data_IF_737677977446
#
_entry.id   IF_737677977446
#
_cell.length_a   1.000
_cell.length_b   1.000
_cell.length_c   1.000
_cell.angle_alpha   90.00
_cell.angle_beta   90.00
_cell.angle_gamma   90.00
#
_symmetry.space_group_name_H-M   'P 1'
#
loop_
_entity.id
_entity.type
_entity.pdbx_description
1 polymer ?
#
# COMPACT_ATOMS: atom_id res chain seq x y z
N UNK A 1 29.84 12.26 -43.98
CA UNK A 1 31.24 12.31 -42.75
C UNK A 1 31.65 13.80 -42.48
N UNK A 2 31.21 14.68 -41.44
CA UNK A 2 31.67 15.33 -41.22
C UNK A 2 31.74 15.42 -39.57
N UNK A 3 32.81 15.15 -38.54
CA UNK A 3 32.65 15.08 -37.80
C UNK A 3 33.05 16.93 -36.79
N UNK A 4 32.06 17.11 -36.10
CA UNK A 4 32.49 18.37 -35.38
C UNK A 4 32.38 17.82 -33.85
N UNK A 5 33.65 17.62 -33.11
CA UNK A 5 34.04 18.07 -31.84
C UNK A 5 33.75 19.36 -31.29
N UNK A 6 32.84 19.12 -30.05
CA UNK A 6 32.45 20.34 -29.26
C UNK A 6 33.02 19.85 -27.33
N UNK A 7 33.93 20.50 -27.25
CA UNK A 7 34.38 20.25 -26.15
C UNK A 7 33.42 20.79 -24.98
N UNK A 8 34.04 19.83 -23.59
CA UNK A 8 33.11 19.36 -22.18
C UNK A 8 33.84 20.92 -21.69
N UNK A 9 32.74 21.51 -21.02
CA UNK A 9 33.85 23.07 -20.00
C UNK A 9 32.49 22.17 -18.85
N UNK A 10 33.93 21.60 -17.59
CA UNK A 10 33.49 21.69 -16.39
C UNK A 10 33.34 22.33 -15.15
N UNK A 11 32.34 23.31 -14.52
CA UNK A 11 32.96 23.93 -13.35
C UNK A 11 32.39 22.98 -12.37
N UNK A 12 33.09 22.98 -11.63
CA UNK A 12 32.82 22.66 -10.59
C UNK A 12 33.24 23.64 -9.14
N UNK A 13 31.96 24.04 -8.85
CA UNK A 13 32.04 25.06 -7.91
C UNK A 13 31.66 23.83 -6.16
N UNK A 14 32.74 24.17 -5.27
CA UNK A 14 33.09 23.40 -4.19
C UNK A 14 32.16 24.36 -3.20
N UNK A 15 31.11 23.93 -2.44
CA UNK A 15 30.47 24.90 -1.14
C UNK A 15 30.81 23.76 -0.11
N UNK A 16 31.62 24.02 0.71
CA UNK A 16 31.92 23.68 2.08
C UNK A 16 31.81 25.03 3.07
N UNK A 17 30.97 25.32 3.73
CA UNK A 17 30.83 25.55 5.31
C UNK A 17 30.41 25.52 6.22
N UNK A 18 31.07 25.41 7.58
CA UNK A 18 30.63 24.39 8.74
C UNK A 18 29.88 25.47 9.95
N UNK A 19 29.01 24.72 11.00
CA UNK A 19 28.75 25.21 12.25
C UNK A 19 27.71 25.68 12.35
N UNK A 20 26.63 25.91 13.35
CA UNK A 20 26.94 25.79 14.95
C UNK A 20 26.02 25.07 15.22
N UNK A 21 26.20 23.80 16.35
CA UNK A 21 25.76 23.12 17.19
C UNK A 21 24.47 24.10 18.36
N UNK A 22 23.57 23.10 18.65
CA UNK A 22 23.04 23.40 20.31
C UNK A 22 22.33 21.75 20.47
N UNK A 23 23.41 21.16 21.13
CA UNK A 23 23.51 20.15 22.08
C UNK A 23 22.58 20.67 23.49
N UNK A 24 21.61 20.32 23.83
CA UNK A 24 21.19 20.45 25.06
C UNK A 24 19.84 19.52 25.35
N UNK A 25 19.70 18.85 25.98
CA UNK A 25 19.21 17.82 26.68
C UNK A 25 18.72 16.54 26.99
N UNK A 26 19.70 15.72 27.71
CA UNK A 26 19.86 14.83 28.43
C UNK A 26 18.99 14.49 29.55
N UNK A 27 17.50 14.29 29.65
CA UNK A 27 17.60 13.25 31.38
C UNK A 27 16.75 11.99 30.97
N UNK A 28 17.35 11.27 31.52
CA UNK A 28 16.86 10.00 31.57
C UNK A 28 16.14 9.97 33.16
N UNK A 29 15.16 8.45 32.94
CA UNK A 29 14.12 7.89 34.12
C UNK A 29 13.21 8.30 34.10
N UNK A 30 11.54 7.53 34.18
CA UNK A 30 12.00 6.62 35.43
C UNK A 30 10.34 5.45 34.84
N UNK A 31 10.98 4.04 34.44
CA UNK A 31 9.95 3.10 34.94
C UNK A 31 9.49 2.91 36.81
N UNK A 32 8.26 2.43 36.59
CA UNK A 32 7.83 2.22 38.18
C UNK A 32 6.90 1.20 37.91
N UNK A 33 6.51 0.10 38.71
CA UNK A 33 6.65 -1.39 38.73
C UNK A 33 5.07 -2.25 38.53
N UNK A 34 4.76 -2.68 38.19
CA UNK A 34 3.34 -3.67 38.96
C UNK A 34 2.42 -3.57 40.49
N UNK A 35 1.13 -3.49 40.14
CA UNK A 35 0.92 -3.75 40.91
C UNK A 35 -0.31 -5.13 40.91
N UNK A 36 -0.28 -6.24 41.24
CA UNK A 36 -0.82 -7.54 41.26
C UNK A 36 -2.14 -7.23 42.45
N UNK A 37 -3.40 -7.83 41.79
CA UNK A 37 -4.59 -7.48 42.71
C UNK A 37 -5.20 -8.53 42.74
N UNK A 38 -5.36 -10.32 43.16
CA UNK A 38 -6.27 -10.95 42.84
C UNK A 38 -7.01 -11.33 43.74
N UNK A 39 -8.53 -12.09 43.08
CA UNK A 39 -9.85 -12.41 44.14
C UNK A 39 -10.69 -11.56 43.75
N UNK A 40 -12.03 -11.42 43.33
CA UNK A 40 -13.17 -12.91 43.77
C UNK A 40 -14.43 -12.95 42.75
N UNK A 41 -14.05 -14.37 42.69
CA UNK A 41 -15.92 -14.96 42.22
C UNK A 41 -16.77 -15.67 43.28
N UNK A 42 -17.99 -15.35 44.09
CA UNK A 42 -19.51 -15.86 43.71
C UNK A 42 -20.12 -15.64 42.95
N UNK A 43 -21.53 -16.44 43.05
CA UNK A 43 -21.89 -17.34 42.41
C UNK A 43 -23.47 -17.19 41.43
N UNK A 44 -23.60 -17.96 40.43
CA UNK A 44 -24.56 -18.66 39.56
C UNK A 44 -25.88 -18.57 40.56
N UNK A 45 -27.11 -17.30 39.05
CA UNK A 45 -28.23 -18.28 39.18
C UNK A 45 -29.28 -18.63 37.75
N UNK A 46 -29.50 -19.63 37.60
CA UNK A 46 -30.47 -19.71 36.32
C UNK A 46 -31.92 -18.91 36.78
N UNK A 47 -32.23 -18.31 35.04
CA UNK A 47 -33.35 -18.24 34.71
C UNK A 47 -33.74 -18.25 33.27
N UNK A 48 -34.08 -18.88 32.86
CA UNK A 48 -34.73 -19.13 31.38
C UNK A 48 -35.67 -18.49 31.11
N UNK A 49 -35.97 -17.88 30.04
CA UNK A 49 -37.13 -16.74 29.57
C UNK A 49 -36.98 -17.04 27.86
N UNK A 50 -38.16 -17.97 27.40
CA UNK A 50 -38.13 -18.30 26.05
C UNK A 50 -39.06 -16.64 25.73
N UNK A 51 -38.59 -15.73 24.65
CA UNK A 51 -39.51 -14.96 23.86
C UNK A 51 -39.46 -15.08 22.36
N UNK A 52 -40.25 -15.38 21.71
CA UNK A 52 -40.03 -15.48 19.79
C UNK A 52 -40.37 -14.39 19.51
N UNK A 53 -39.94 -13.75 19.08
CA UNK A 53 -39.79 -12.55 17.62
C UNK A 53 -40.12 -12.81 16.24
N UNK A 54 -41.70 -13.31 15.92
CA UNK A 54 -42.26 -13.25 14.65
C UNK A 54 -42.00 -12.05 13.57
N UNK A 55 -41.30 -12.09 12.77
CA UNK A 55 -41.82 -10.99 11.23
C UNK A 55 -41.19 -9.78 11.29
N UNK A 56 -40.31 -9.67 10.22
CA UNK A 56 -40.72 -9.40 8.91
C UNK A 56 -39.68 -9.31 8.04
N UNK A 57 -39.75 -9.56 6.59
CA UNK A 57 -38.53 -9.61 5.76
C UNK A 57 -37.76 -8.09 5.61
N UNK A 58 -36.86 -7.72 6.10
CA UNK A 58 -36.02 -6.70 5.71
C UNK A 58 -35.39 -6.82 4.55
N UNK A 59 -36.22 -5.80 3.50
CA UNK A 59 -35.89 -5.21 2.57
C UNK A 59 -34.78 -4.28 2.65
N UNK A 60 -33.70 -5.09 2.27
CA UNK A 60 -32.51 -4.76 1.79
C UNK A 60 -32.47 -3.86 0.72
N UNK A 61 -32.48 -2.10 0.84
CA UNK A 61 -32.21 -1.65 -0.50
C UNK A 61 -30.29 -2.05 -0.29
N UNK A 62 -30.36 -2.36 -1.55
CA UNK A 62 -28.37 -2.85 -1.99
C UNK A 62 -27.66 -1.38 -1.80
N UNK A 63 -27.22 -0.87 -0.96
CA UNK A 63 -26.76 0.25 -1.23
C UNK A 63 -24.97 -0.45 -1.06
N UNK A 64 -24.38 -0.20 -2.39
CA UNK A 64 -23.42 -0.74 -2.21
C UNK A 64 -22.14 -0.66 -1.40
N UNK A 65 -21.61 -2.01 -1.21
CA UNK A 65 -20.72 -1.91 0.32
C UNK A 65 -19.65 -0.68 0.14
N UNK A 66 -19.26 0.13 1.46
CA UNK A 66 -18.24 0.89 1.16
C UNK A 66 -16.78 0.23 0.80
N UNK A 67 -15.82 0.35 1.04
CA UNK A 67 -14.31 0.27 0.99
C UNK A 67 -14.57 -0.98 2.30
N UNK A 68 -13.78 -1.82 2.08
CA UNK A 68 -13.31 -2.63 3.84
C UNK A 68 -12.78 -1.99 4.41
N UNK A 69 -13.05 -2.25 5.95
CA UNK A 69 -12.49 -1.24 7.14
C UNK A 69 -11.37 -2.20 7.47
N UNK A 70 -9.94 -1.93 8.30
CA UNK A 70 -9.17 -2.32 8.79
C UNK A 70 -9.83 -3.44 9.82
N UNK A 71 -9.76 -4.47 9.96
CA UNK A 71 -10.27 -6.12 10.47
C UNK A 71 -11.20 -6.78 9.89
N UNK A 72 -11.29 -6.18 8.52
CA UNK A 72 -12.81 -6.91 8.12
C UNK A 72 -12.15 -8.59 7.74
N UNK A 73 -12.66 -9.25 7.62
CA UNK A 73 -12.57 -10.76 6.82
C UNK A 73 -12.12 -10.64 5.50
N UNK A 74 -11.22 -11.39 5.39
CA UNK A 74 -10.67 -11.59 4.05
C UNK A 74 -11.79 -11.74 3.17
N UNK A 75 -12.29 -12.71 3.06
CA UNK A 75 -13.80 -13.25 2.55
C UNK A 75 -14.87 -12.59 2.63
N UNK A 76 -15.00 -11.33 2.73
CA UNK A 76 -15.77 -10.37 2.98
C UNK A 76 -14.95 -8.69 2.23
N UNK A 77 -13.35 -9.19 2.23
CA UNK A 77 -12.68 -8.20 0.83
C UNK A 77 -12.23 -8.61 -0.43
N UNK A 78 -12.80 -10.04 -0.43
CA UNK A 78 -12.09 -10.66 -1.82
C UNK A 78 -14.01 -10.91 -2.26
N UNK A 79 -14.94 -10.36 -1.75
CA UNK A 79 -16.06 -10.09 -2.23
C UNK A 79 -16.92 -9.09 -2.86
N UNK A 80 -15.94 -7.75 -1.62
CA UNK A 80 -15.68 -6.54 -2.14
C UNK A 80 -15.46 -6.40 -4.03
N UNK A 81 -14.16 -7.20 -3.62
CA UNK A 81 -13.11 -7.05 -4.99
C UNK A 81 -13.86 -7.45 -6.19
N UNK A 82 -14.33 -8.38 -6.03
CA UNK A 82 -15.12 -9.01 -7.20
C UNK A 82 -16.58 -8.61 -7.56
N UNK A 83 -17.29 -7.71 -6.52
CA UNK A 83 -18.21 -7.11 -6.96
C UNK A 83 -18.22 -6.00 -7.98
N UNK A 84 -16.60 -5.35 -8.30
CA UNK A 84 -16.43 -4.50 -9.29
C UNK A 84 -16.81 -4.76 -10.79
N UNK A 85 -17.19 -3.81 -11.52
CA UNK A 85 -17.45 -4.05 -12.99
C UNK A 85 -15.76 -4.47 -13.59
N UNK A 86 -15.83 -5.55 -14.02
CA UNK A 86 -14.72 -6.31 -14.90
C UNK A 86 -14.43 -4.99 -15.80
N UNK A 87 -12.73 -4.76 -15.84
CA UNK A 87 -12.12 -3.84 -16.21
C UNK A 87 -11.37 -4.57 -17.51
N UNK A 88 -11.40 -4.69 -18.99
CA UNK A 88 -9.90 -5.66 -19.59
C UNK A 88 -8.80 -5.22 -19.39
N UNK A 89 -8.19 -6.02 -19.22
CA UNK A 89 -6.64 -5.82 -19.08
C UNK A 89 -6.16 -5.13 -20.29
N UNK A 90 -6.22 -5.61 -21.18
CA UNK A 90 -5.86 -5.11 -22.91
C UNK A 90 -5.89 -3.22 -22.47
N UNK A 91 -6.47 -2.89 -22.09
CA UNK A 91 -6.55 -1.25 -21.96
C UNK A 91 -5.48 -0.67 -20.55
N UNK A 92 -5.24 -1.39 -19.94
CA UNK A 92 -3.80 -1.13 -18.85
C UNK A 92 -2.26 -1.51 -19.52
N UNK A 93 -2.22 -1.98 -20.44
CA UNK A 93 -0.78 -2.53 -21.24
C UNK A 93 0.40 -1.88 -21.49
N UNK A 94 -0.45 -0.38 -21.45
CA UNK A 94 0.60 1.40 -21.61
C UNK A 94 1.07 1.81 -20.60
N UNK A 95 2.10 2.69 -20.31
CA UNK A 95 2.53 4.29 -19.61
C UNK A 95 2.75 5.19 -20.48
N UNK A 96 2.24 6.23 -20.29
CA UNK A 96 2.50 7.39 -21.18
C UNK A 96 3.30 8.13 -19.92
N UNK A 97 4.06 9.42 -20.55
CA UNK A 97 4.62 10.54 -20.09
C UNK A 97 5.20 11.40 -20.91
N UNK A 98 4.74 12.55 -20.54
CA UNK A 98 5.46 14.07 -21.69
C UNK A 98 4.50 13.60 -23.35
N UNK A 99 3.71 13.06 -23.28
CA UNK A 99 2.56 12.57 -24.73
C UNK A 99 3.50 11.72 -25.68
N UNK A 100 4.58 10.78 -24.54
CA UNK A 100 5.01 9.26 -25.27
C UNK A 100 4.53 8.50 -24.48
N UNK A 101 4.02 7.28 -25.20
CA UNK A 101 3.48 5.99 -24.80
C UNK A 101 4.57 4.68 -24.90
N UNK A 102 4.61 4.38 -23.56
CA UNK A 102 5.85 2.75 -23.90
C UNK A 102 4.41 1.61 -23.65
N UNK A 103 4.74 0.40 -24.15
CA UNK A 103 4.54 -1.11 -23.49
C UNK A 103 5.45 -1.30 -22.13
N UNK A 104 4.42 -1.49 -21.40
CA UNK A 104 4.49 -2.35 -19.95
C UNK A 104 5.04 -3.39 -19.83
N UNK A 105 4.82 -4.44 -20.55
CA UNK A 105 5.07 -5.74 -20.10
C UNK A 105 4.12 -6.88 -19.10
N UNK A 106 2.82 -5.66 -19.16
CA UNK A 106 2.44 -5.94 -17.73
C UNK A 106 0.96 -5.02 -17.87
N UNK A 107 0.34 -4.89 -16.74
CA UNK A 107 -0.48 -3.75 -16.05
C UNK A 107 0.04 -2.62 -15.85
N UNK A 108 0.11 -1.25 -15.83
CA UNK A 108 -0.19 -0.13 -15.45
C UNK A 108 -1.33 0.71 -15.53
N UNK A 109 -1.91 1.33 -13.99
CA UNK A 109 -3.21 1.70 -13.82
C UNK A 109 -2.94 3.29 -12.90
N UNK A 110 -4.07 4.06 -12.57
CA UNK A 110 -3.95 4.96 -12.10
C UNK A 110 -5.29 4.87 -11.53
N UNK A 111 -5.57 5.36 -10.12
CA UNK A 111 -6.76 6.24 -9.13
C UNK A 111 -6.43 7.14 -9.59
N UNK A 112 -7.72 7.63 -7.66
CA UNK A 112 -7.87 9.08 -7.63
C UNK A 112 -6.15 9.20 -6.54
N UNK A 113 -5.59 8.22 -6.09
CA UNK A 113 -4.82 8.25 -4.60
C UNK A 113 -3.71 7.10 -5.14
N UNK A 114 -3.52 6.85 -6.31
CA UNK A 114 -2.71 5.87 -6.62
C UNK A 114 -2.04 5.84 -8.17
N UNK A 115 -0.73 5.42 -8.07
CA UNK A 115 -0.26 4.86 -9.64
C UNK A 115 0.35 4.11 -9.68
N UNK A 116 -0.31 2.54 -10.21
CA UNK A 116 0.20 1.59 -10.22
C UNK A 116 0.86 0.48 -10.92
N UNK A 117 2.08 -0.28 -10.93
CA UNK A 117 2.62 -0.71 -12.21
C UNK A 117 2.51 -2.23 -11.26
N UNK A 118 2.83 -3.31 -12.43
CA UNK A 118 3.03 -4.88 -12.58
C UNK A 118 3.79 -5.76 -13.55
N UNK A 119 4.44 -5.93 -13.41
CA UNK A 119 5.52 -6.01 -14.96
C UNK A 119 6.81 -7.07 -14.35
N UNK A 120 6.82 -8.13 -15.60
CA UNK A 120 7.66 -9.13 -15.22
C UNK A 120 9.28 -8.57 -14.72
N UNK A 121 9.46 -7.63 -15.68
CA UNK A 121 10.53 -6.72 -15.53
C UNK A 121 11.19 -5.67 -14.30
N UNK A 122 9.96 -5.88 -12.87
CA UNK A 122 10.00 -5.23 -11.72
C UNK A 122 9.63 -6.59 -10.74
N UNK A 123 10.75 -7.05 -10.52
CA UNK A 123 10.76 -8.18 -8.79
C UNK A 123 9.47 -8.76 -9.08
N UNK A 124 10.08 -9.72 -10.25
CA UNK A 124 9.10 -11.29 -10.77
C UNK A 124 7.04 -10.65 -10.61
N UNK A 125 7.19 -9.31 -11.36
CA UNK A 125 5.96 -9.07 -11.14
C UNK A 125 4.85 -8.66 -10.10
N UNK A 126 5.97 -8.37 -8.89
CA UNK A 126 5.30 -7.48 -8.13
C UNK A 126 4.56 -6.23 -8.52
N UNK A 127 3.31 -5.85 -7.32
CA UNK A 127 2.52 -4.56 -7.83
C UNK A 127 3.41 -3.41 -6.84
N UNK A 128 4.09 -2.77 -7.45
CA UNK A 128 4.38 -1.23 -7.08
C UNK A 128 3.57 -0.34 -7.35
N UNK A 129 3.00 0.59 -6.07
CA UNK A 129 1.83 1.69 -6.66
C UNK A 129 2.97 2.49 -5.54
N UNK A 130 2.92 3.97 -6.54
CA UNK A 130 2.93 5.05 -5.66
C UNK A 130 1.72 5.59 -4.99
N UNK A 131 1.56 5.64 -3.51
CA UNK A 131 0.19 5.66 -3.29
C UNK A 131 0.62 7.40 -2.61
N UNK A 132 -0.38 8.55 -2.73
CA UNK A 132 -0.38 10.04 -1.55
C UNK A 132 -1.27 9.96 -0.82
N UNK A 133 0.23 9.02 -0.01
CA UNK A 133 -0.08 9.28 1.87
C UNK A 133 -0.13 10.23 2.51
N UNK A 134 -1.37 10.66 3.68
CA UNK A 134 -1.56 11.65 4.13
C UNK A 134 0.11 11.77 5.38
N UNK A 135 0.19 10.61 5.72
CA UNK A 135 1.54 10.46 6.97
C UNK A 135 2.57 9.40 6.47
N UNK A 136 2.94 9.23 5.47
CA UNK A 136 4.55 8.45 4.45
C UNK A 136 5.39 8.13 5.17
N UNK A 137 5.49 6.95 5.85
CA UNK A 137 6.63 6.19 6.50
C UNK A 137 8.18 7.31 6.96
N UNK A 138 8.27 7.74 8.01
CA UNK A 138 9.84 8.48 7.97
C UNK A 138 11.08 7.25 7.39
N UNK A 139 11.96 8.53 6.79
CA UNK A 139 13.36 8.04 6.02
C UNK A 139 13.82 6.86 7.30
N UNK A 140 14.43 6.13 7.37
CA UNK A 140 15.05 5.01 7.91
C UNK A 140 16.77 5.71 8.26
N UNK A 141 17.13 5.51 9.38
CA UNK A 141 18.49 6.19 9.54
C UNK A 141 19.65 5.40 8.63
N UNK A 142 19.32 4.28 8.17
CA UNK A 142 20.02 3.48 7.33
C UNK A 142 20.01 3.29 5.94
N UNK A 143 18.99 4.49 5.57
CA UNK A 143 18.57 4.79 4.15
C UNK A 143 19.82 5.58 3.14
N UNK A 144 20.46 4.56 2.62
CA UNK A 144 21.49 5.20 1.91
C UNK A 144 21.53 5.50 0.42
N UNK A 145 20.41 5.37 0.12
CA UNK A 145 20.14 6.33 -1.56
C UNK A 145 18.25 7.16 -1.21
N UNK A 146 18.07 7.51 -2.18
CA UNK A 146 16.98 8.08 -2.47
C UNK A 146 15.71 7.44 -1.89
N UNK A 147 15.14 8.11 -0.74
CA UNK A 147 14.06 7.62 -0.06
C UNK A 147 12.49 8.18 -0.69
N UNK A 148 11.55 7.01 -0.78
CA UNK A 148 10.77 7.11 -1.13
C UNK A 148 9.11 6.15 0.18
N UNK A 149 8.50 7.16 0.74
CA UNK A 149 8.05 6.87 2.17
C UNK A 149 6.17 6.73 1.17
N UNK A 150 6.01 7.19 -0.13
CA UNK A 150 5.40 7.13 -1.10
C UNK A 150 4.89 5.68 -1.70
N UNK A 151 6.32 4.70 -1.49
CA UNK A 151 6.36 3.29 -2.75
C UNK A 151 5.53 2.50 -1.75
N UNK A 152 5.07 1.73 -2.32
CA UNK A 152 4.30 0.30 -1.80
C UNK A 152 4.73 -0.64 -2.91
N UNK A 153 4.95 -1.36 -2.67
CA UNK A 153 5.46 -2.78 -3.08
C UNK A 153 4.35 -4.03 -2.44
N UNK A 154 3.98 -4.92 -3.29
CA UNK A 154 2.67 -5.89 -2.83
C UNK A 154 2.84 -7.21 -3.91
N UNK A 155 3.46 -7.87 -3.13
CA UNK A 155 3.63 -9.69 -3.54
C UNK A 155 2.57 -10.56 -3.55
N UNK A 156 1.93 -10.26 -2.72
CA UNK A 156 1.19 -11.74 -1.96
C UNK A 156 1.55 -11.45 -0.65
N UNK A 157 2.66 -12.20 -0.74
CA UNK A 157 3.01 -12.51 0.71
C UNK A 157 3.71 -11.65 1.81
N UNK A 158 3.76 -10.45 1.22
CA UNK A 158 4.02 -9.23 2.00
C UNK A 158 3.94 -7.77 1.37
N UNK A 159 3.73 -6.61 2.21
CA UNK A 159 3.49 -5.74 1.58
C UNK A 159 5.03 -4.78 2.31
N UNK A 160 5.78 -3.84 1.38
CA UNK A 160 6.54 -3.20 1.93
C UNK A 160 6.19 -1.34 1.34
N UNK A 161 5.87 -0.45 2.61
CA UNK A 161 5.65 0.18 2.71
C UNK A 161 7.10 1.64 2.94
N UNK A 162 7.27 2.28 2.16
CA UNK A 162 8.26 3.04 2.49
C UNK A 162 9.48 2.44 1.90
N UNK A 163 10.53 3.29 1.06
CA UNK A 163 11.73 2.24 0.76
C UNK A 163 13.03 2.93 0.14
N UNK A 164 14.01 3.12 0.11
CA UNK A 164 14.93 3.23 -1.13
C UNK A 164 14.88 2.84 -2.05
N UNK A 165 14.89 4.04 -3.35
CA UNK A 165 15.34 3.75 -4.66
C UNK A 165 16.18 4.18 -5.08
N UNK A 166 17.07 3.62 -6.81
CA UNK A 166 17.76 4.02 -7.08
C UNK A 166 17.04 3.67 -9.16
N UNK A 167 17.75 4.97 -9.50
CA UNK A 167 16.73 5.16 -10.76
C UNK A 167 17.75 4.22 -12.50
N UNK A 168 16.79 3.63 -13.24
CA UNK A 168 15.74 4.01 -13.04
C UNK A 168 14.35 2.85 -12.74
N UNK A 169 13.59 3.52 -12.08
CA UNK A 169 12.19 2.11 -11.15
C UNK A 169 10.95 2.21 -12.58
N UNK A 170 10.26 1.49 -11.99
CA UNK A 170 8.84 0.58 -12.97
C UNK A 170 7.80 1.96 -13.42
N UNK A 171 8.65 3.21 -12.63
CA UNK A 171 7.78 4.18 -12.93
C UNK A 171 7.90 5.54 -14.66
N UNK A 172 9.59 5.15 -14.62
CA UNK A 172 10.21 6.11 -15.44
C UNK A 172 9.17 6.55 -16.93
N UNK A 173 8.44 5.38 -17.17
CA UNK A 173 7.72 5.98 -18.41
C UNK A 173 6.31 6.33 -18.42
N UNK A 174 6.18 6.18 -16.78
CA UNK A 174 4.96 7.34 -16.40
C UNK A 174 3.81 6.64 -15.88
N UNK A 175 2.24 7.37 -15.88
CA UNK A 175 1.29 6.64 -15.66
C UNK A 175 0.63 5.44 -16.65
N UNK A 176 -0.49 4.39 -16.11
CA UNK A 176 -0.94 3.84 -16.60
C UNK A 176 -2.28 4.56 -17.17
N UNK A 177 -3.01 3.85 -17.49
CA UNK A 177 -4.53 4.28 -17.99
C UNK A 177 -5.70 4.30 -16.15
N UNK A 178 -6.60 5.11 -16.56
CA UNK A 178 -7.85 5.36 -15.12
C UNK A 178 -8.00 4.31 -15.14
N UNK A 179 -8.18 3.00 -13.98
CA UNK A 179 -9.13 2.36 -13.19
C UNK A 179 -10.41 3.52 -12.68
N UNK A 180 -11.47 3.24 -13.42
CA UNK A 180 -12.35 3.88 -12.63
C UNK A 180 -12.97 3.41 -11.61
N UNK A 181 -13.53 4.25 -10.41
CA UNK A 181 -14.23 4.13 -9.42
C UNK A 181 -14.85 2.99 -9.56
N UNK A 182 -14.95 1.63 -8.62
CA UNK A 182 -15.87 0.82 -8.58
C UNK A 182 -15.29 -0.46 -10.06
N UNK A 183 -14.67 -0.03 -10.35
CA UNK A 183 -14.12 -1.15 -11.65
C UNK A 183 -13.05 -1.97 -10.98
N UNK A 184 -13.28 -3.28 -10.79
CA UNK A 184 -12.16 -4.20 -10.77
C UNK A 184 -10.92 -4.62 -11.86
N UNK A 185 -9.99 -4.73 -11.50
CA UNK A 185 -8.86 -5.20 -12.71
C UNK A 185 -8.16 -6.48 -12.37
N UNK A 186 -7.92 -7.64 -13.61
CA UNK A 186 -7.54 -8.78 -13.04
C UNK A 186 -6.09 -8.70 -13.62
N UNK A 187 -4.85 -9.37 -13.05
CA UNK A 187 -3.98 -9.69 -13.47
C UNK A 187 -3.45 -10.54 -12.39
N UNK A 188 -2.39 -11.63 -13.09
CA UNK A 188 -1.87 -12.85 -12.66
C UNK A 188 -2.73 -13.58 -11.63
N UNK A 189 -2.18 -13.67 -10.52
CA UNK A 189 -3.17 -13.42 -8.76
C UNK A 189 -3.25 -13.04 -8.47
N UNK A 190 -3.38 -11.86 -8.97
CA UNK A 190 -3.83 -10.60 -8.38
C UNK A 190 -5.40 -9.91 -9.11
N UNK A 191 -6.44 -9.45 -8.20
CA UNK A 191 -7.78 -8.58 -8.32
C UNK A 191 -7.16 -7.34 -7.91
N UNK A 192 -7.40 -6.22 -8.31
CA UNK A 192 -7.74 -4.57 -7.77
C UNK A 192 -9.10 -4.11 -7.70
N UNK A 193 -9.28 -3.75 -6.77
CA UNK A 193 -10.91 -2.93 -7.10
C UNK A 193 -10.69 -1.22 -7.27
N UNK A 194 -11.40 -0.46 -7.43
CA UNK A 194 -10.56 1.28 -7.20
C UNK A 194 -12.25 1.30 -6.60
N UNK A 195 -12.03 1.78 -5.56
CA UNK A 195 -12.72 2.58 -4.42
C UNK A 195 -12.92 3.72 -4.51
N UNK A 196 -14.01 5.05 -3.95
CA UNK A 196 -13.55 5.98 -3.76
C UNK A 196 -12.50 6.58 -2.93
N UNK A 197 -12.21 6.22 -2.01
CA UNK A 197 -10.91 6.56 -1.25
C UNK A 197 -9.63 6.07 -1.35
N UNK A 198 -9.67 4.73 -1.59
CA UNK A 198 -8.57 3.68 -1.69
C UNK A 198 -8.85 2.69 -3.05
N UNK A 199 -7.99 1.39 -2.86
CA UNK A 199 -7.37 1.10 -4.09
C UNK A 199 -7.26 -0.83 -3.00
N UNK A 200 -7.77 -1.19 -3.76
CA UNK A 200 -7.93 -2.50 -3.03
C UNK A 200 -7.19 -3.84 -3.68
N UNK A 201 -6.35 -4.74 -3.57
CA UNK A 201 -5.71 -5.52 -3.90
C UNK A 201 -5.43 -6.61 -3.19
N UNK A 202 -6.53 -7.82 -4.11
CA UNK A 202 -6.42 -9.22 -3.27
C UNK A 202 -5.06 -9.80 -4.18
N UNK A 203 -4.36 -10.70 -3.27
CA UNK A 203 -3.56 -11.60 -4.26
C UNK A 203 -4.40 -13.40 -3.30
N UNK A 204 -4.93 -14.02 -4.75
CA UNK A 204 -5.78 -15.19 -4.30
C UNK A 204 -4.74 -16.24 -4.13
N UNK A 205 -3.64 -16.52 -4.51
CA UNK A 205 -2.33 -17.91 -4.82
C UNK A 205 -2.12 -17.36 -3.03
N UNK A 206 -1.89 -16.37 -2.83
CA UNK A 206 -1.83 -16.06 -1.26
C UNK A 206 -2.17 -15.72 0.12
N UNK A 207 -3.99 -15.88 -0.74
CA UNK A 207 -5.15 -15.42 0.51
C UNK A 207 -4.82 -14.10 1.25
N UNK A 208 -4.27 -13.56 0.41
CA UNK A 208 -3.96 -11.81 1.51
C UNK A 208 -4.53 -10.97 0.24
N UNK A 209 -4.81 -10.10 0.90
CA UNK A 209 -5.38 -8.23 0.43
C UNK A 209 -4.76 -6.93 1.29
N UNK A 210 -4.45 -6.06 0.11
CA UNK A 210 -3.83 -4.39 0.80
C UNK A 210 -4.84 -3.61 0.59
N UNK A 211 -5.31 -2.83 1.40
CA UNK A 211 -6.22 -1.41 1.24
C UNK A 211 -5.18 -0.42 0.78
N UNK A 212 -5.04 0.49 -0.43
CA UNK A 212 -4.14 1.59 0.33
C UNK A 212 -4.92 2.84 -0.21
N UNK A 213 -5.07 3.83 0.35
CA UNK A 213 -5.45 4.66 0.76
C UNK A 213 -4.57 5.97 1.54
N UNK A 214 -4.68 7.04 1.20
CA UNK A 214 -4.20 8.07 1.62
C UNK A 214 -4.38 8.24 3.56
N UNK A 215 -4.85 7.17 3.87
CA UNK A 215 -5.28 7.37 5.52
C UNK A 215 -4.53 6.61 5.70
N UNK A 216 -3.32 5.36 5.34
CA UNK A 216 -2.64 4.59 5.24
C UNK A 216 -3.17 3.22 4.00
N UNK A 217 -1.55 2.57 4.66
CA UNK A 217 -1.72 0.83 4.19
C UNK A 217 -2.30 -0.22 4.68
N UNK A 218 -3.56 -0.84 4.39
CA UNK A 218 -3.90 -1.54 5.71
C UNK A 218 -4.02 -3.64 4.82
N UNK A 219 -3.12 -4.20 5.45
CA UNK A 219 -2.93 -5.34 5.43
C UNK A 219 -4.35 -6.41 5.78
N UNK A 220 -4.81 -7.61 5.09
CA UNK A 220 -6.04 -8.52 5.36
C UNK A 220 -5.37 -9.74 5.14
N UNK A 221 -5.81 -10.88 5.60
CA UNK A 221 -5.22 -12.43 5.69
C UNK A 221 -4.47 -12.48 7.03
N UNK A 222 -3.36 -12.98 6.17
CA UNK A 222 -2.18 -13.44 7.18
C UNK A 222 -1.31 -12.11 7.06
N UNK A 223 -1.36 -11.30 6.70
CA UNK A 223 -0.52 -10.00 6.61
C UNK A 223 -0.65 -9.39 7.93
N UNK A 224 0.13 -9.37 8.62
CA UNK A 224 0.93 -8.58 9.95
C UNK A 224 1.94 -7.64 10.03
N UNK A 225 2.11 -6.87 10.97
CA UNK A 225 3.54 -6.31 10.94
C UNK A 225 4.30 -6.80 11.36
N UNK A 226 5.70 -7.22 10.49
CA UNK A 226 7.07 -7.43 10.52
C UNK A 226 8.13 -7.11 11.14
N UNK A 227 9.23 -7.30 11.22
CA UNK A 227 10.40 -6.43 11.25
C UNK A 227 10.99 -5.97 9.36
N UNK A 228 10.86 -4.63 9.20
CA UNK A 228 11.41 -3.94 8.05
C UNK A 228 12.65 -4.87 7.90
N UNK A 229 13.01 -5.15 6.24
CA UNK A 229 14.64 -4.86 6.14
C UNK A 229 15.44 -3.74 6.23
N UNK A 230 16.60 -3.85 6.26
CA UNK A 230 17.24 -2.51 5.74
C UNK A 230 16.89 -1.51 4.77
N UNK A 231 16.70 -0.22 4.68
CA UNK A 231 15.86 0.48 3.67
C UNK A 231 14.53 0.51 3.63
N UNK A 232 14.14 -0.09 4.10
CA UNK A 232 12.22 -0.32 4.12
C UNK A 232 11.75 0.39 5.72
N UNK A 233 10.64 0.93 5.50
CA UNK A 233 9.86 1.86 5.91
C UNK A 233 9.36 1.12 7.10
N UNK A 234 7.77 0.38 6.89
CA UNK A 234 7.13 -0.23 7.33
C UNK A 234 6.94 -1.76 6.56
N UNK A 235 6.80 -2.98 7.14
CA UNK A 235 6.53 -3.80 6.70
C UNK A 235 5.31 -4.87 6.90
N UNK A 236 4.45 -5.37 6.46
CA UNK A 236 3.75 -6.36 6.89
C UNK A 236 4.06 -7.94 6.01
N UNK A 237 3.85 -8.47 6.80
CA UNK A 237 3.97 -9.67 5.53
C UNK A 237 3.26 -11.27 6.40
N UNK A 238 3.22 -12.19 5.72
CA UNK A 238 3.08 -13.68 6.04
C UNK A 238 4.15 -14.05 6.53
#
# INVERSE_FOLDING_TARGET
MRWVLLAVTSALVAGCSAGHGADTGRTPLTVAPKTTGSAQSPPRTTTSATTKPTTKPTTTTSTKPGVPAAGADLTEVIAWVEAGTAAPADRYTTMARAGVTAAVGGVAFTTAVTNCVSTSGYRAGTLACLVDLDDPPPRPPDAITVWRGDWVDFDGSAVEIGSVRGDPGPFRDGAGAVLPVGASLTFGDMRCRAGTAALVCVNYAQRSAVRMGADGITGYGCLVRDRPQPGIGIRLSC
#
